data_IF_593967023045
#
_entry.id   IF_593967023045
#
_cell.length_a   1.000
_cell.length_b   1.000
_cell.length_c   1.000
_cell.angle_alpha   90.00
_cell.angle_beta   90.00
_cell.angle_gamma   90.00
#
_symmetry.space_group_name_H-M   'P 1'
#
loop_
_entity.id
_entity.type
_entity.pdbx_description
1 polymer ?
#
# COMPACT_ATOMS: atom_id res chain seq x y z
N UNK A 1 10.56 3.75 -25.46
CA UNK A 1 10.31 3.15 -24.03
C UNK A 1 9.61 4.65 -22.83
N UNK A 2 8.49 4.34 -23.49
CA UNK A 2 7.90 5.93 -22.57
C UNK A 2 8.84 6.37 -21.08
N UNK A 3 8.66 7.69 -21.02
CA UNK A 3 9.24 7.92 -19.70
C UNK A 3 8.49 7.49 -18.07
N UNK A 4 7.44 6.67 -18.67
CA UNK A 4 6.38 6.45 -17.27
C UNK A 4 7.09 5.58 -16.35
N UNK A 5 7.12 4.10 -17.87
CA UNK A 5 7.79 3.41 -17.74
C UNK A 5 9.11 3.06 -16.80
N UNK A 6 10.01 3.29 -17.21
CA UNK A 6 11.18 3.63 -16.67
C UNK A 6 11.07 4.38 -15.39
N UNK A 7 10.40 5.71 -15.12
CA UNK A 7 10.23 5.57 -13.37
C UNK A 7 9.40 4.39 -12.70
N UNK A 8 8.48 4.05 -13.01
CA UNK A 8 7.71 2.95 -12.60
C UNK A 8 8.51 1.89 -12.26
N UNK A 9 9.61 1.27 -13.48
CA UNK A 9 10.24 0.26 -12.81
C UNK A 9 11.30 0.95 -11.83
N UNK A 10 11.77 1.77 -11.82
CA UNK A 10 12.79 2.82 -10.85
C UNK A 10 12.51 2.73 -9.49
N UNK A 11 11.18 2.96 -8.88
CA UNK A 11 10.52 3.65 -8.26
C UNK A 11 10.13 1.84 -7.27
N UNK A 12 9.79 0.90 -7.92
CA UNK A 12 9.29 -0.27 -7.69
C UNK A 12 10.62 -1.15 -7.57
N UNK A 13 11.84 -1.16 -8.24
CA UNK A 13 12.97 -1.54 -7.94
C UNK A 13 13.52 -0.98 -6.61
N UNK A 14 13.38 0.17 -6.34
CA UNK A 14 13.65 0.80 -4.77
C UNK A 14 12.65 0.22 -4.03
N UNK A 15 11.52 -0.08 -3.87
CA UNK A 15 10.94 -0.69 -2.92
C UNK A 15 11.46 -1.40 -2.78
N UNK A 16 11.83 -2.92 -3.58
CA UNK A 16 12.37 -4.03 -2.95
C UNK A 16 13.86 -4.55 -2.83
N UNK A 17 14.74 -3.14 -3.61
CA UNK A 17 15.87 -3.21 -2.63
C UNK A 17 16.41 -2.53 -1.41
N UNK A 18 15.33 -2.21 -0.86
CA UNK A 18 14.97 -1.51 0.70
C UNK A 18 15.08 -2.55 1.17
N UNK A 19 15.53 -2.49 2.59
CA UNK A 19 14.66 -3.22 3.75
C UNK A 19 13.74 -3.18 4.49
N UNK A 20 13.53 -1.49 4.42
CA UNK A 20 12.04 -0.88 4.81
C UNK A 20 10.73 -1.60 4.31
N UNK A 21 10.82 -2.47 2.93
CA UNK A 21 10.16 -2.52 1.97
C UNK A 21 9.44 -3.77 2.68
N UNK A 22 10.93 -4.51 2.54
CA UNK A 22 10.59 -6.06 3.69
C UNK A 22 9.81 -5.70 4.83
N UNK A 23 10.62 -4.68 6.08
CA UNK A 23 9.33 -4.72 7.13
C UNK A 23 8.28 -4.45 7.05
N UNK A 24 7.46 -3.64 6.03
CA UNK A 24 6.38 -3.22 6.15
C UNK A 24 5.79 -4.60 5.79
N UNK A 25 5.99 -5.31 4.51
CA UNK A 25 5.03 -6.52 3.74
C UNK A 25 5.14 -7.50 4.80
N UNK A 26 6.04 -8.05 6.38
CA UNK A 26 5.98 -8.93 6.89
C UNK A 26 5.27 -8.04 8.15
N UNK A 27 5.24 -6.95 8.28
CA UNK A 27 4.40 -6.64 9.73
C UNK A 27 2.83 -6.14 9.05
N UNK A 28 2.67 -5.77 8.09
CA UNK A 28 1.20 -5.86 7.37
C UNK A 28 0.42 -7.12 7.45
N UNK A 29 1.59 -8.12 6.82
CA UNK A 29 0.78 -9.32 6.98
C UNK A 29 0.48 -9.95 8.51
N UNK A 30 1.72 -9.95 9.09
CA UNK A 30 1.42 -10.35 10.80
C UNK A 30 0.59 -9.68 11.44
N UNK A 31 0.47 -8.55 11.51
CA UNK A 31 -1.05 -7.48 11.97
C UNK A 31 -2.35 -7.95 11.11
N UNK A 32 -2.52 -8.03 9.88
CA UNK A 32 -3.75 -8.44 9.25
C UNK A 32 -4.00 -9.74 9.47
N UNK A 33 -2.57 -11.03 9.49
CA UNK A 33 -3.57 -12.00 10.19
C UNK A 33 -3.80 -12.50 11.72
N UNK A 34 -2.83 -11.83 12.26
CA UNK A 34 -2.95 -12.11 13.63
C UNK A 34 -4.51 -11.47 14.47
N UNK A 35 -4.75 -10.34 14.06
CA UNK A 35 -5.78 -9.59 13.51
C UNK A 35 -7.06 -10.19 13.84
N UNK A 36 -6.86 -11.38 12.58
CA UNK A 36 -8.22 -11.97 12.01
C UNK A 36 -8.35 -13.10 12.94
N UNK A 37 -6.64 -14.24 13.57
CA UNK A 37 -6.70 -15.26 14.11
C UNK A 37 -7.78 -15.18 15.42
N UNK A 38 -7.86 -14.02 16.32
CA UNK A 38 -8.73 -14.06 17.07
C UNK A 38 -10.11 -14.04 17.29
N UNK A 39 -10.99 -13.33 16.19
CA UNK A 39 -12.21 -13.66 16.17
C UNK A 39 -12.54 -15.05 15.35
N UNK A 40 -11.66 -15.48 14.24
CA UNK A 40 -11.87 -16.67 13.73
C UNK A 40 -11.70 -18.14 14.55
N UNK A 41 -11.09 -17.62 15.87
CA UNK A 41 -11.16 -18.89 16.65
C UNK A 41 -12.35 -18.99 18.05
N UNK A 42 -12.59 -17.31 17.89
CA UNK A 42 -13.42 -17.34 18.87
C UNK A 42 -15.13 -17.28 18.49
N UNK A 43 -15.34 -17.17 17.13
CA UNK A 43 -16.73 -17.17 16.09
C UNK A 43 -16.51 -18.70 15.57
N UNK A 44 -15.78 -19.31 15.21
CA UNK A 44 -15.41 -20.57 14.46
C UNK A 44 -16.41 -20.44 13.10
N UNK A 45 -16.30 -19.73 12.91
CA UNK A 45 -17.09 -19.19 11.44
C UNK A 45 -16.38 -19.11 10.48
N UNK A 46 -16.20 -19.90 9.31
CA UNK A 46 -15.26 -19.67 7.84
C UNK A 46 -15.46 -18.04 7.02
N UNK A 47 -16.10 -17.30 7.82
CA UNK A 47 -16.58 -15.86 7.14
C UNK A 47 -15.52 -14.94 7.31
N UNK A 48 -14.83 -13.86 6.43
CA UNK A 48 -13.78 -13.14 6.47
C UNK A 48 -14.18 -12.19 6.53
N UNK A 49 -15.61 -11.38 6.97
CA UNK A 49 -15.82 -10.09 7.44
C UNK A 49 -15.07 -9.07 8.60
N UNK A 50 -14.91 -10.09 9.06
CA UNK A 50 -13.74 -9.52 10.19
C UNK A 50 -12.53 -9.02 10.25
N UNK A 51 -12.22 -9.62 8.90
CA UNK A 51 -10.43 -9.25 8.31
C UNK A 51 -10.75 -8.36 7.44
N UNK A 52 -11.62 -7.67 6.68
CA UNK A 52 -11.97 -7.01 5.85
C UNK A 52 -12.44 -5.63 6.99
N UNK A 53 -13.32 -5.81 7.99
CA UNK A 53 -13.63 -5.00 8.89
C UNK A 53 -12.30 -4.04 9.43
N UNK A 54 -11.51 -4.80 9.35
CA UNK A 54 -10.35 -4.10 10.20
C UNK A 54 -9.11 -3.39 9.21
N UNK A 55 -9.44 -3.96 7.72
CA UNK A 55 -8.54 -3.41 7.00
C UNK A 55 -8.31 -2.21 6.56
N UNK A 56 -9.35 -1.08 6.98
CA UNK A 56 -9.40 0.34 6.50
C UNK A 56 -8.47 1.13 7.51
N UNK A 57 -8.45 0.40 8.99
CA UNK A 57 -7.77 0.74 10.04
C UNK A 57 -6.52 0.73 9.65
N UNK A 58 -5.64 -0.54 9.31
CA UNK A 58 -4.48 -1.06 9.14
C UNK A 58 -3.74 -0.48 8.26
N UNK A 59 -4.90 -0.25 7.00
CA UNK A 59 -4.24 0.77 5.35
C UNK A 59 -4.42 2.00 5.72
N UNK A 60 -5.19 2.59 6.58
CA UNK A 60 -5.24 3.80 7.30
C UNK A 60 -3.87 4.20 8.01
N UNK A 61 -2.81 3.28 8.44
CA UNK A 61 -1.65 3.57 9.31
C UNK A 61 -0.69 3.17 8.05
N UNK A 62 -0.69 2.23 7.51
CA UNK A 62 0.40 1.35 7.02
C UNK A 62 0.53 2.14 5.40
N UNK A 63 -0.18 2.70 4.80
CA UNK A 63 -0.57 3.63 3.21
C UNK A 63 -0.12 4.84 3.68
N UNK A 64 0.11 5.33 4.63
CA UNK A 64 0.87 7.17 4.67
C UNK A 64 2.19 6.51 4.99
N UNK A 65 2.61 5.41 5.91
CA UNK A 65 3.99 5.20 5.67
C UNK A 65 4.64 4.80 4.46
N UNK A 66 4.02 4.19 3.21
CA UNK A 66 4.65 3.78 2.04
C UNK A 66 5.14 5.31 1.01
N UNK A 67 3.89 6.41 1.40
CA UNK A 67 3.63 7.46 0.35
C UNK A 67 4.61 8.61 1.08
N UNK A 68 5.10 8.47 2.42
CA UNK A 68 5.72 9.39 3.42
C UNK A 68 6.98 9.98 2.52
N UNK A 69 7.78 8.82 1.53
CA UNK A 69 9.12 9.11 0.88
C UNK A 69 9.28 9.60 -0.55
N UNK A 70 8.14 9.03 -1.21
CA UNK A 70 8.37 9.40 -2.21
C UNK A 70 8.68 11.03 -3.28
N UNK A 71 7.67 11.51 -2.28
CA UNK A 71 8.27 13.32 -2.82
C UNK A 71 9.03 13.70 -1.45
N UNK A 72 8.98 13.61 -0.48
CA UNK A 72 9.44 13.97 0.79
C UNK A 72 11.24 13.76 0.87
N UNK A 73 11.42 12.71 0.52
CA UNK A 73 12.42 12.56 0.49
C UNK A 73 13.53 12.55 -0.65
N UNK A 74 12.87 13.02 -1.83
CA UNK A 74 13.87 13.63 -3.25
C UNK A 74 13.99 15.40 -2.56
N UNK A 75 12.39 15.98 -1.94
CA UNK A 75 12.89 17.48 -1.31
C UNK A 75 13.90 17.38 -0.71
N UNK A 76 13.91 16.30 0.63
CA UNK A 76 14.92 16.74 1.50
C UNK A 76 16.55 16.13 0.79
N UNK A 77 16.94 15.48 0.29
CA UNK A 77 17.86 15.24 -0.75
C UNK A 77 18.00 16.59 -1.84
N UNK A 78 17.18 17.47 -2.10
CA UNK A 78 17.54 18.74 -3.28
C UNK A 78 17.74 17.81 -4.47
N UNK A 79 17.27 16.60 -5.14
CA UNK A 79 16.95 15.75 -6.25
C UNK A 79 15.50 16.63 -6.95
N UNK A 80 14.64 17.23 -6.21
CA UNK A 80 13.56 17.75 -6.83
C UNK A 80 13.93 18.73 -7.71
N UNK A 81 15.12 19.83 -7.35
CA UNK A 81 15.31 20.71 -8.65
C UNK A 81 15.88 19.72 -10.01
N UNK A 82 17.21 18.71 -9.78
CA UNK A 82 17.29 17.86 -10.72
C UNK A 82 16.32 17.34 -11.56
N UNK A 83 15.31 16.48 -11.04
CA UNK A 83 14.04 16.15 -11.43
C UNK A 83 13.71 16.57 -12.15
N UNK A 84 13.29 17.71 -12.03
CA UNK A 84 12.30 19.13 -12.59
C UNK A 84 13.45 19.63 -13.83
N UNK A 85 14.74 19.36 -14.14
CA UNK A 85 15.16 19.64 -15.27
C UNK A 85 15.34 19.01 -16.14
N UNK A 86 15.15 17.69 -16.07
CA UNK A 86 14.87 16.11 -16.97
C UNK A 86 13.93 16.78 -17.67
N UNK A 87 14.07 16.40 -19.73
CA UNK A 87 12.77 16.16 -20.23
C UNK A 87 11.57 15.06 -19.95
N UNK A 88 10.82 15.19 -18.65
CA UNK A 88 10.29 14.40 -18.38
C UNK A 88 8.80 15.43 -17.91
N UNK A 89 7.82 14.87 -18.42
CA UNK A 89 6.74 15.83 -17.44
C UNK A 89 5.68 15.10 -16.66
N UNK A 90 5.51 16.40 -16.11
CA UNK A 90 5.15 16.32 -14.30
C UNK A 90 4.28 14.93 -14.15
N UNK A 91 3.10 15.00 -15.17
CA UNK A 91 1.98 13.83 -14.53
C UNK A 91 2.80 12.63 -15.24
N UNK A 92 3.81 12.35 -15.84
CA UNK A 92 4.38 11.23 -15.86
C UNK A 92 5.28 10.20 -14.32
N UNK A 93 5.88 11.43 -14.20
CA UNK A 93 6.39 11.49 -12.31
C UNK A 93 4.91 10.67 -11.39
N UNK A 94 4.03 11.90 -11.55
CA UNK A 94 3.31 11.05 -10.64
C UNK A 94 2.44 9.71 -10.76
N UNK A 95 2.08 9.50 -11.93
CA UNK A 95 1.12 8.17 -12.22
C UNK A 95 2.60 7.24 -12.41
N UNK A 96 4.02 7.27 -12.92
CA UNK A 96 4.74 6.50 -12.22
C UNK A 96 4.77 6.04 -11.01
N UNK A 97 4.89 6.92 -9.65
CA UNK A 97 5.22 6.74 -8.90
C UNK A 97 4.17 5.99 -8.10
N UNK A 98 2.93 6.49 -8.26
CA UNK A 98 1.58 5.75 -7.60
C UNK A 98 1.25 4.59 -8.65
N UNK A 99 1.93 4.36 -9.62
CA UNK A 99 1.63 2.94 -10.06
C UNK A 99 2.65 1.58 -9.74
N UNK A 100 3.32 2.44 -9.02
CA UNK A 100 4.68 1.67 -8.27
C UNK A 100 4.36 1.42 -6.72
N UNK A 101 4.03 2.40 -6.09
CA UNK A 101 3.31 1.77 -4.98
C UNK A 101 1.89 1.07 -4.77
N UNK A 102 1.23 1.56 -5.80
CA UNK A 102 -0.23 0.95 -6.07
C UNK A 102 0.28 -0.62 -6.32
N UNK A 103 1.13 -1.48 -6.79
CA UNK A 103 1.73 -2.53 -7.56
C UNK A 103 2.38 -3.20 -6.02
N UNK A 104 3.13 -2.36 -5.66
CA UNK A 104 3.74 -2.98 -4.36
C UNK A 104 2.57 -3.04 -3.09
N UNK A 105 1.15 -2.35 -3.31
CA UNK A 105 0.41 -2.76 -2.14
C UNK A 105 -0.12 -3.64 -2.73
N UNK A 106 -0.61 -3.78 -4.15
CA UNK A 106 -1.10 -4.69 -4.02
C UNK A 106 -0.51 -6.23 -4.23
N UNK A 107 0.95 -6.40 -4.55
CA UNK A 107 1.67 -7.76 -3.93
C UNK A 107 1.66 -7.85 -2.70
N UNK A 108 1.64 -7.02 -1.53
CA UNK A 108 1.29 -7.18 -0.14
C UNK A 108 -0.15 -7.92 -0.09
N UNK A 109 -0.78 -7.03 -0.39
CA UNK A 109 -2.68 -7.78 -0.35
C UNK A 109 -2.43 -9.18 -0.87
N UNK A 110 -2.25 -9.70 -2.22
CA UNK A 110 -2.04 -10.95 -2.67
C UNK A 110 -1.21 -11.82 -1.25
N UNK A 111 -0.39 -11.02 -0.95
CA UNK A 111 0.23 -12.50 0.49
C UNK A 111 -0.73 -12.62 1.42
N UNK A 112 -1.58 -11.94 1.86
CA UNK A 112 -3.09 -12.32 2.44
C UNK A 112 -3.69 -13.23 1.90
N UNK A 113 -3.78 -13.20 0.60
CA UNK A 113 -4.93 -14.85 0.19
C UNK A 113 -4.19 -16.19 0.46
N UNK A 114 -3.16 -15.79 1.18
CA UNK A 114 -2.84 -17.37 2.38
C UNK A 114 -3.96 -17.88 3.19
N UNK A 115 -5.23 -16.75 3.92
CA UNK A 115 -6.06 -16.99 4.67
C UNK A 115 -7.31 -17.24 3.78
N UNK A 116 -7.66 -17.03 2.63
CA UNK A 116 -9.32 -17.39 1.78
C UNK A 116 -8.32 -18.99 1.52
N UNK A 117 -7.32 -19.62 0.98
CA UNK A 117 -6.81 -20.60 0.78
C UNK A 117 -7.24 -21.37 2.20
N UNK A 118 -6.51 -21.32 3.15
CA UNK A 118 -6.81 -22.31 4.32
C UNK A 118 -8.42 -22.43 5.11
N UNK A 119 -9.29 -20.88 4.64
CA UNK A 119 -10.68 -21.41 4.62
C UNK A 119 -11.05 -22.25 3.61
N UNK A 120 -11.08 -22.74 2.54
CA UNK A 120 -11.12 -23.51 1.38
C UNK A 120 -11.08 -24.74 1.98
N UNK A 121 -9.53 -25.00 2.79
CA UNK A 121 -9.26 -26.32 3.17
C UNK A 121 -10.13 -26.72 4.36
N UNK A 122 -10.65 -24.93 5.12
CA UNK A 122 -11.43 -25.98 6.46
C UNK A 122 -13.07 -26.33 6.25
N UNK A 123 -13.27 -25.11 5.40
CA UNK A 123 -15.01 -25.09 5.15
C UNK A 123 -15.43 -24.66 4.00
N UNK A 124 -16.27 -23.70 3.91
CA UNK A 124 -17.09 -23.80 2.83
C UNK A 124 -17.33 -22.07 2.70
N UNK A 125 -16.34 -21.24 2.72
CA UNK A 125 -16.37 -19.71 2.56
C UNK A 125 -17.12 -19.85 1.30
N UNK A 126 -17.85 -18.42 1.80
CA UNK A 126 -18.65 -17.49 0.38
C UNK A 126 -17.79 -17.05 -0.35
N UNK A 127 -17.53 -17.65 -1.52
CA UNK A 127 -16.29 -16.84 -2.62
C UNK A 127 -16.34 -15.66 -2.89
N UNK A 128 -18.17 -15.18 -3.32
CA UNK A 128 -18.56 -13.87 -3.94
C UNK A 128 -18.20 -12.61 -2.94
N UNK A 129 -18.58 -12.49 -1.84
CA UNK A 129 -18.03 -11.53 -0.48
C UNK A 129 -16.22 -11.11 -0.63
N UNK A 130 -15.71 -12.58 -0.79
CA UNK A 130 -14.39 -12.39 -0.72
C UNK A 130 -13.61 -11.49 -1.66
N UNK A 131 -13.83 -12.02 -2.50
CA UNK A 131 -13.44 -11.15 -4.13
C UNK A 131 -14.24 -9.77 -4.04
N UNK A 132 -15.22 -9.48 -4.06
CA UNK A 132 -16.08 -8.19 -3.79
C UNK A 132 -15.43 -7.24 -2.83
N UNK A 133 -14.31 -8.03 -1.60
CA UNK A 133 -13.95 -6.93 -0.05
C UNK A 133 -12.19 -6.81 -0.62
N UNK A 134 -11.93 -8.36 -1.41
CA UNK A 134 -10.60 -7.67 -1.99
C UNK A 134 -10.58 -6.82 -3.10
N UNK A 135 -10.80 -6.59 -3.83
CA UNK A 135 -11.38 -5.60 -5.04
C UNK A 135 -11.97 -4.49 -4.16
N UNK A 136 -12.52 -4.52 -3.41
CA UNK A 136 -12.67 -3.26 -2.51
C UNK A 136 -11.92 -2.31 -1.59
N UNK A 137 -10.65 -3.78 -1.21
CA UNK A 137 -10.03 -3.21 -0.15
C UNK A 137 -8.25 -2.56 -0.82
N UNK A 138 -8.64 -3.12 -2.65
CA UNK A 138 -7.74 -2.41 -3.35
C UNK A 138 -8.04 -1.28 -4.01
N UNK A 139 -9.28 -0.72 -4.19
CA UNK A 139 -10.03 0.32 -4.41
C UNK A 139 -9.53 1.45 -3.66
N UNK A 140 -10.12 0.57 -1.78
CA UNK A 140 -9.50 2.19 -0.60
C UNK A 140 -7.83 1.66 -0.73
N UNK A 141 -7.12 0.68 -0.90
CA UNK A 141 -5.45 1.10 -0.72
C UNK A 141 -5.35 2.37 -1.74
N UNK A 142 -5.73 2.08 -3.06
CA UNK A 142 -5.01 3.06 -4.15
C UNK A 142 -6.30 4.43 -3.80
N UNK A 143 -6.84 5.00 -3.03
CA UNK A 143 -7.28 6.01 -2.53
C UNK A 143 -6.65 6.86 -1.15
N UNK A 144 -6.42 5.87 -1.01
CA UNK A 144 -5.32 6.12 0.70
C UNK A 144 -3.92 6.71 -0.29
N UNK A 145 -3.23 5.63 -1.08
CA UNK A 145 -1.72 5.95 -2.02
C UNK A 145 -2.06 7.43 -2.76
N UNK A 146 -2.97 7.86 -3.33
CA UNK A 146 -3.49 8.88 -3.93
C UNK A 146 -3.88 10.17 -2.87
N UNK A 147 -4.25 9.89 -1.96
CA UNK A 147 -3.95 11.32 -1.03
C UNK A 147 -2.40 11.36 -0.34
N UNK A 148 -2.33 10.21 0.02
CA UNK A 148 -0.73 10.29 0.55
C UNK A 148 0.65 11.27 -0.63
N UNK A 149 0.34 10.22 -1.64
CA UNK A 149 1.16 11.33 -2.25
C UNK A 149 0.98 13.01 -2.82
N UNK A 150 -0.34 13.29 -2.92
CA UNK A 150 -0.78 14.46 -2.92
C UNK A 150 -0.29 14.94 -1.80
N UNK A 151 -0.41 14.38 -0.47
CA UNK A 151 0.50 15.01 0.98
C UNK A 151 1.75 15.47 1.19
N UNK A 152 2.65 14.19 0.73
CA UNK A 152 3.87 14.27 0.50
C UNK A 152 4.52 14.73 -0.28
N UNK A 153 3.85 15.41 -1.44
CA UNK A 153 3.83 16.29 -2.46
C UNK A 153 4.10 17.82 -1.70
N UNK A 154 3.24 18.24 -0.84
CA UNK A 154 3.04 18.94 0.14
C UNK A 154 4.06 19.62 1.00
N UNK A 155 4.93 18.51 1.75
CA UNK A 155 5.79 18.01 3.22
C UNK A 155 6.91 18.38 2.20
N UNK A 156 8.20 19.16 3.10
CA UNK A 156 9.42 18.80 2.64
C UNK A 156 9.85 17.54 3.85
N UNK A 157 8.84 17.66 4.97
CA UNK A 157 9.63 16.31 5.97
C UNK A 157 8.53 15.06 6.14
N UNK A 158 9.62 13.82 6.15
CA UNK A 158 8.48 12.59 5.82
C UNK A 158 7.48 12.45 6.94
N UNK A 159 8.08 12.72 8.15
CA UNK A 159 7.09 12.47 9.41
C UNK A 159 5.95 13.15 9.26
N UNK A 160 6.41 14.73 8.78
CA UNK A 160 4.94 16.21 8.73
C UNK A 160 3.67 15.22 7.80
N UNK A 161 4.79 14.91 6.83
CA UNK A 161 3.74 14.28 5.59
C UNK A 161 3.14 12.66 6.37
N UNK A 162 3.69 11.84 7.01
CA UNK A 162 2.75 10.42 7.89
C UNK A 162 2.21 11.15 8.32
N UNK A 163 2.44 12.21 9.48
CA UNK A 163 0.86 12.64 10.71
C UNK A 163 0.01 12.98 9.91
N UNK A 164 0.38 13.99 8.53
CA UNK A 164 -0.75 14.50 7.94
C UNK A 164 -2.00 13.67 7.15
N UNK A 165 -1.10 13.02 6.28
CA UNK A 165 -1.82 11.81 5.92
C UNK A 165 -2.70 10.72 6.54
N UNK A 166 -1.89 10.28 7.94
CA UNK A 166 -2.58 9.41 9.11
C UNK A 166 -4.08 10.00 8.73
N UNK A 167 -3.80 11.30 9.82
CA UNK A 167 -4.53 12.43 10.34
C UNK A 167 -5.98 12.62 9.42
N UNK A 168 -5.74 12.94 7.52
CA UNK A 168 -6.79 12.83 6.85
C UNK A 168 -7.61 11.76 6.40
#
# INVERSE_FOLDING_TARGET
MGNLWTIFRRELGAYYSSAIGYIFMIVFQVLSVGLFMTPFFTFLNADMRSFFGTMPIILGIFLPAVTMRLWAEERKQNTWEMLLTFPMQPHELVLGKFFASLVFFIVALLTTLTIPLMLLALGNPDLGPIVGAYVGTALLGAFFLAMGLFVSALCQDQIVAFVITLLA
#
